data_IF_363762552434
#
_entry.id   IF_363762552434
#
_cell.length_a   1.000
_cell.length_b   1.000
_cell.length_c   1.000
_cell.angle_alpha   90.00
_cell.angle_beta   90.00
_cell.angle_gamma   90.00
#
_symmetry.space_group_name_H-M   'P 1'
#
loop_
_entity.id
_entity.type
_entity.pdbx_description
1 polymer ?
#
# COMPACT_ATOMS: atom_id res chain seq x y z
N UNK A 1 -16.39 -19.42 21.86
CA UNK A 1 -15.27 -19.47 22.77
C UNK A 1 -15.01 -18.28 23.56
N UNK A 2 -14.77 -18.18 24.77
CA UNK A 2 -14.49 -16.73 25.25
C UNK A 2 -12.56 -16.85 25.77
N UNK A 3 -12.26 -15.85 25.60
CA UNK A 3 -10.27 -15.48 25.91
C UNK A 3 -11.01 -14.10 26.93
N UNK A 4 -9.74 -14.78 27.75
CA UNK A 4 -9.23 -13.33 28.99
C UNK A 4 -7.95 -13.08 28.29
N UNK A 5 -7.14 -11.80 28.00
CA UNK A 5 -5.91 -11.72 27.74
C UNK A 5 -5.64 -10.52 29.04
N UNK A 6 -4.51 -10.67 29.61
CA UNK A 6 -4.53 -10.18 30.49
C UNK A 6 -2.53 -9.47 30.50
N UNK A 7 -1.92 -8.39 30.77
CA UNK A 7 -1.07 -7.95 30.58
C UNK A 7 0.02 -8.51 32.00
N UNK A 8 1.47 -8.64 31.93
CA UNK A 8 2.00 -9.17 32.57
C UNK A 8 2.31 -7.92 33.29
N UNK A 9 2.59 -8.10 35.04
CA UNK A 9 3.20 -6.82 35.69
C UNK A 9 4.19 -6.65 35.93
N UNK A 10 5.15 -6.83 34.97
CA UNK A 10 6.73 -6.55 34.87
C UNK A 10 6.78 -5.93 33.50
N UNK A 11 8.23 -4.87 33.48
CA UNK A 11 8.22 -4.02 32.58
C UNK A 11 9.07 -4.92 31.03
N UNK A 12 8.42 -4.25 30.36
CA UNK A 12 8.31 -4.64 28.67
C UNK A 12 9.78 -4.56 27.90
N UNK A 13 10.65 -5.23 28.04
CA UNK A 13 12.02 -4.91 27.20
C UNK A 13 11.72 -5.84 26.17
N UNK A 14 11.98 -5.64 24.76
CA UNK A 14 11.31 -6.34 23.49
C UNK A 14 12.02 -6.00 22.66
N UNK A 15 13.00 -6.95 21.90
CA UNK A 15 13.11 -6.39 20.71
C UNK A 15 12.43 -7.20 19.20
N UNK A 16 11.96 -6.28 18.52
CA UNK A 16 10.72 -6.95 17.48
C UNK A 16 11.67 -6.81 15.79
N UNK A 17 11.34 -7.97 15.37
CA UNK A 17 11.37 -7.85 13.79
C UNK A 17 10.24 -7.56 13.54
N UNK A 18 9.56 -6.29 13.09
CA UNK A 18 8.65 -5.84 12.21
C UNK A 18 8.59 -6.94 10.97
N UNK A 19 7.56 -7.08 10.00
CA UNK A 19 6.85 -7.90 8.93
C UNK A 19 7.53 -6.80 8.02
N UNK A 20 7.79 -6.83 6.80
CA UNK A 20 7.74 -5.82 5.36
C UNK A 20 6.77 -5.19 5.56
N UNK A 21 6.73 -4.09 4.68
CA UNK A 21 5.55 -3.31 4.24
C UNK A 21 5.07 -3.73 3.42
N UNK A 22 3.25 -4.11 3.45
CA UNK A 22 2.71 -4.83 2.08
C UNK A 22 1.93 -3.90 1.32
N UNK A 23 2.28 -2.30 1.92
CA UNK A 23 1.49 -1.07 0.69
C UNK A 23 3.12 -1.02 -0.22
N UNK A 24 4.31 -1.33 0.67
CA UNK A 24 5.32 -1.32 -0.43
C UNK A 24 5.28 -2.27 -1.18
N UNK A 25 5.37 -3.50 -1.05
CA UNK A 25 6.06 -4.63 -1.44
C UNK A 25 5.14 -4.81 -2.56
N UNK A 26 3.15 -5.04 -2.45
CA UNK A 26 2.83 -4.69 -3.45
C UNK A 26 2.90 -3.75 -4.85
N UNK A 27 3.22 -2.47 -4.67
CA UNK A 27 3.93 -1.66 -5.47
C UNK A 27 5.03 -2.27 -6.31
N UNK A 28 6.22 -2.15 -5.40
CA UNK A 28 6.98 -2.60 -6.21
C UNK A 28 6.89 -4.25 -7.06
N UNK A 29 6.39 -5.22 -6.78
CA UNK A 29 5.62 -5.96 -7.73
C UNK A 29 5.02 -5.33 -8.60
N UNK A 30 4.31 -4.89 -8.86
CA UNK A 30 3.23 -3.90 -9.74
C UNK A 30 4.48 -3.27 -10.67
N UNK A 31 5.29 -2.45 -10.48
CA UNK A 31 6.34 -1.87 -11.23
C UNK A 31 7.35 -2.93 -11.40
N UNK A 32 7.94 -3.52 -11.22
CA UNK A 32 8.55 -4.49 -11.43
C UNK A 32 8.95 -5.66 -12.35
N UNK A 33 6.75 -5.90 -12.67
CA UNK A 33 6.43 -6.88 -13.51
C UNK A 33 5.85 -5.45 -14.45
N UNK A 34 5.59 -4.36 -14.72
CA UNK A 34 5.85 -3.42 -15.76
C UNK A 34 7.00 -3.31 -16.65
N UNK A 35 8.12 -3.09 -16.18
CA UNK A 35 9.98 -3.34 -16.17
C UNK A 35 9.70 -4.68 -16.93
N UNK A 36 9.43 -5.22 -16.59
CA UNK A 36 9.25 -6.82 -17.17
C UNK A 36 10.92 -7.65 -16.41
N UNK A 37 11.11 -6.95 -14.95
CA UNK A 37 11.96 -6.72 -14.03
C UNK A 37 12.51 -8.17 -13.90
N UNK A 38 13.79 -8.55 -13.82
CA UNK A 38 14.63 -9.66 -13.26
C UNK A 38 15.56 -9.82 -12.01
N UNK A 39 15.69 -8.66 -11.70
CA UNK A 39 16.76 -7.88 -10.70
C UNK A 39 15.54 -8.34 -9.17
N UNK A 40 16.12 -8.55 -7.92
CA UNK A 40 15.85 -9.19 -6.73
C UNK A 40 14.72 -8.27 -6.62
N UNK A 41 13.61 -8.54 -5.82
CA UNK A 41 13.17 -7.90 -5.14
C UNK A 41 12.94 -8.68 -3.64
N UNK A 42 13.53 -8.15 -2.58
CA UNK A 42 14.25 -8.65 -1.37
C UNK A 42 13.13 -7.80 -0.14
N UNK A 43 13.10 -9.16 0.85
CA UNK A 43 11.57 -8.95 1.85
C UNK A 43 10.53 -8.08 1.64
N UNK A 44 10.13 -9.10 0.50
CA UNK A 44 8.69 -8.52 0.27
C UNK A 44 7.66 -9.73 1.64
N UNK A 45 6.70 -8.23 1.88
CA UNK A 45 5.64 -9.22 2.94
C UNK A 45 5.37 -10.69 2.69
N UNK A 46 4.68 -11.12 3.56
CA UNK A 46 4.60 -12.33 3.98
C UNK A 46 2.82 -12.34 3.61
N UNK A 47 2.13 -11.50 4.10
CA UNK A 47 0.82 -11.58 3.93
C UNK A 47 -0.17 -11.99 2.47
N UNK A 48 -0.99 -12.51 2.68
CA UNK A 48 -1.75 -13.17 1.51
C UNK A 48 -2.05 -12.17 0.28
N UNK A 49 -2.20 -10.72 0.75
CA UNK A 49 -2.22 -9.80 -0.53
C UNK A 49 -1.12 -9.87 -0.90
N UNK A 50 0.13 -9.59 -0.46
CA UNK A 50 1.35 -9.80 -1.39
C UNK A 50 1.54 -11.04 -2.48
N UNK A 51 1.34 -12.39 -1.17
CA UNK A 51 1.63 -13.66 -1.95
C UNK A 51 0.72 -14.41 -2.72
N UNK A 52 -0.73 -13.57 -3.22
CA UNK A 52 -1.84 -13.07 -4.03
C UNK A 52 -1.22 -12.59 -5.74
N UNK A 53 -0.15 -11.75 -5.01
CA UNK A 53 0.06 -10.80 -6.30
C UNK A 53 0.85 -11.44 -7.02
N UNK A 54 2.11 -12.16 -5.79
CA UNK A 54 3.27 -12.58 -6.62
C UNK A 54 2.83 -13.92 -7.49
N UNK A 55 2.11 -14.67 -7.22
CA UNK A 55 1.24 -15.84 -8.31
C UNK A 55 0.53 -15.17 -9.38
N UNK A 56 0.26 -14.27 -9.39
CA UNK A 56 -0.40 -13.32 -10.44
C UNK A 56 0.44 -13.00 -11.52
N UNK A 57 1.21 -12.22 -11.07
CA UNK A 57 2.27 -11.93 -11.98
C UNK A 57 3.69 -12.75 -12.78
N UNK A 58 3.81 -13.74 -11.74
CA UNK A 58 4.69 -14.88 -12.20
C UNK A 58 3.90 -16.13 -13.02
N UNK A 59 3.27 -16.05 -12.57
CA UNK A 59 2.40 -17.15 -13.53
C UNK A 59 1.36 -17.02 -14.96
N UNK A 60 1.32 -15.45 -14.69
CA UNK A 60 0.00 -14.51 -15.67
C UNK A 60 -1.10 -15.71 -16.10
N UNK A 61 -1.71 -16.34 -15.19
CA UNK A 61 -2.66 -17.06 -15.18
C UNK A 61 -3.61 -16.76 -16.08
N UNK A 62 -4.78 -17.42 -16.91
CA UNK A 62 -5.94 -16.90 -17.18
C UNK A 62 -6.81 -16.34 -16.60
N UNK A 63 -7.11 -17.41 -15.06
CA UNK A 63 -8.08 -17.28 -14.47
C UNK A 63 -7.38 -16.71 -12.96
N UNK A 64 -7.92 -15.58 -12.28
CA UNK A 64 -6.65 -15.03 -11.09
C UNK A 64 -7.67 -15.04 -9.98
N UNK A 65 -7.50 -15.47 -9.48
CA UNK A 65 -8.45 -15.82 -7.74
C UNK A 65 -7.48 -14.93 -6.71
N UNK A 66 -8.00 -13.99 -6.24
CA UNK A 66 -7.10 -12.79 -5.62
C UNK A 66 -7.43 -13.36 -4.05
N UNK A 67 -8.47 -14.15 -3.74
CA UNK A 67 -9.03 -14.54 -2.59
C UNK A 67 -10.05 -13.28 -1.48
N UNK A 68 -9.35 -12.94 -1.15
CA UNK A 68 -9.84 -11.35 -0.09
C UNK A 68 -8.80 -10.50 -0.18
N UNK A 69 -7.91 -10.21 -1.21
CA UNK A 69 -6.93 -9.40 -1.06
C UNK A 69 -7.52 -7.97 -2.08
N UNK A 70 -8.13 -7.23 -1.26
CA UNK A 70 -8.58 -5.93 -2.16
C UNK A 70 -7.34 -4.82 -2.55
N UNK A 71 -6.17 -5.00 -2.28
CA UNK A 71 -5.01 -4.77 -2.96
C UNK A 71 -4.84 -4.70 -4.25
N UNK A 72 -4.77 -6.23 -4.18
CA UNK A 72 -4.73 -6.90 -5.99
C UNK A 72 -5.65 -6.91 -6.88
N UNK A 73 -6.78 -6.79 -6.45
CA UNK A 73 -7.98 -6.78 -6.92
C UNK A 73 -7.64 -5.30 -7.89
N UNK A 74 -7.25 -4.04 -7.42
CA UNK A 74 -7.42 -3.01 -7.84
C UNK A 74 -5.79 -2.75 -8.57
N UNK A 75 -4.99 -3.10 -7.93
CA UNK A 75 -3.54 -3.40 -8.79
C UNK A 75 -4.00 -4.33 -9.97
N UNK A 76 -4.23 -5.43 -9.61
CA UNK A 76 -4.14 -6.38 -10.93
C UNK A 76 -4.72 -5.89 -12.00
N UNK A 77 -6.12 -5.37 -11.91
CA UNK A 77 -7.03 -4.39 -12.76
C UNK A 77 -6.48 -3.81 -13.80
N UNK A 78 -5.54 -2.88 -12.52
CA UNK A 78 -5.11 -1.94 -13.91
C UNK A 78 -3.79 -2.58 -14.88
N UNK A 79 -3.08 -3.19 -14.17
CA UNK A 79 -1.92 -3.66 -14.69
C UNK A 79 -2.42 -5.01 -16.02
N UNK A 80 -3.46 -5.74 -15.62
CA UNK A 80 -4.04 -6.53 -16.68
C UNK A 80 -4.58 -5.95 -17.99
N UNK A 81 -5.23 -4.53 -17.61
CA UNK A 81 -5.35 -3.43 -19.04
C UNK A 81 -4.44 -2.76 -20.00
N UNK A 82 -2.87 -3.45 -19.00
CA UNK A 82 -1.99 -2.45 -19.95
C UNK A 82 -1.58 -3.80 -20.30
N UNK A 83 -1.74 -5.09 -20.05
CA UNK A 83 -0.75 -5.87 -20.55
C UNK A 83 -1.43 -7.21 -21.58
N UNK A 84 -0.88 -7.10 -22.83
CA UNK A 84 -1.55 -7.98 -23.82
C UNK A 84 -2.63 -9.51 -23.20
N UNK A 85 -3.45 -9.95 -23.99
CA UNK A 85 -4.21 -11.08 -23.50
C UNK A 85 -5.28 -10.86 -22.78
N UNK A 86 -6.00 -11.87 -22.52
CA UNK A 86 -7.72 -12.03 -21.83
C UNK A 86 -7.64 -12.52 -20.98
N UNK A 87 -7.47 -12.27 -19.67
CA UNK A 87 -7.66 -12.64 -18.11
C UNK A 87 -9.01 -12.31 -17.66
N UNK A 88 -9.32 -12.97 -16.21
CA UNK A 88 -10.04 -13.00 -15.55
C UNK A 88 -9.97 -13.14 -14.42
N UNK A 89 -10.74 -12.01 -13.77
CA UNK A 89 -10.22 -11.75 -12.26
C UNK A 89 -11.09 -11.69 -11.23
N UNK A 90 -11.10 -12.38 -9.88
CA UNK A 90 -12.49 -12.63 -9.44
C UNK A 90 -11.35 -13.28 -7.70
N UNK A 91 -12.30 -13.19 -6.80
CA UNK A 91 -12.07 -13.70 -5.42
C UNK A 91 -13.48 -14.13 -4.92
N UNK A 92 -13.09 -14.22 -3.35
CA UNK A 92 -14.07 -14.83 -2.78
C UNK A 92 -15.34 -14.42 -2.65
N UNK A 93 -16.57 -14.77 -2.42
CA UNK A 93 -17.84 -13.97 -2.57
C UNK A 93 -17.74 -12.79 -1.57
N UNK A 94 -17.16 -12.60 -0.37
CA UNK A 94 -17.13 -11.51 -0.26
C UNK A 94 -16.10 -9.93 -1.29
N UNK A 95 -15.02 -10.37 -2.06
CA UNK A 95 -14.70 -9.82 -2.51
C UNK A 95 -15.03 -9.55 -4.23
N UNK A 96 -16.34 -10.08 -3.88
CA UNK A 96 -16.99 -9.85 -5.17
C UNK A 96 -18.48 -9.32 -4.72
N UNK A 97 -18.20 -8.73 -3.67
CA UNK A 97 -19.44 -7.34 -3.29
C UNK A 97 -18.55 -6.19 -2.75
N UNK A 98 -17.46 -6.34 -3.35
CA UNK A 98 -16.25 -4.77 -3.05
C UNK A 98 -16.83 -4.12 -4.34
N UNK A 99 -16.68 -2.49 -4.26
CA UNK A 99 -17.06 -2.19 -5.60
C UNK A 99 -15.48 -2.00 -6.15
N UNK A 100 -15.51 -2.16 -7.89
CA UNK A 100 -14.41 -1.46 -8.59
C UNK A 100 -15.00 -0.52 -10.02
N UNK A 101 -16.11 0.03 -10.05
CA UNK A 101 -16.42 0.70 -10.72
C UNK A 101 -15.44 1.91 -11.21
N UNK A 102 -15.37 2.70 -10.16
CA UNK A 102 -14.38 3.51 -10.48
C UNK A 102 -13.36 3.28 -10.91
N UNK A 103 -12.08 2.46 -10.65
CA UNK A 103 -11.08 2.15 -11.18
C UNK A 103 -11.50 1.38 -12.98
N UNK A 104 -12.64 0.39 -13.15
CA UNK A 104 -12.93 0.31 -14.39
C UNK A 104 -13.88 1.43 -15.50
N UNK A 105 -14.02 2.50 -14.56
CA UNK A 105 -14.85 3.61 -15.46
C UNK A 105 -13.44 3.92 -16.24
N UNK A 106 -12.34 4.66 -15.03
CA UNK A 106 -11.26 5.53 -15.19
C UNK A 106 -10.51 4.53 -16.48
N UNK A 107 -10.03 3.23 -16.17
CA UNK A 107 -9.30 2.78 -17.23
C UNK A 107 -10.24 2.59 -18.58
N UNK A 108 -11.15 2.50 -18.76
CA UNK A 108 -12.45 2.34 -19.71
C UNK A 108 -12.32 4.05 -20.93
N UNK A 109 -11.86 5.07 -19.84
CA UNK A 109 -11.70 6.60 -20.84
C UNK A 109 -10.76 6.54 -21.03
N UNK A 110 -9.25 5.82 -20.33
CA UNK A 110 -7.92 5.63 -21.39
C UNK A 110 -8.38 4.52 -22.03
N UNK A 111 -9.12 3.76 -22.56
CA UNK A 111 -9.61 3.09 -23.92
C UNK A 111 -9.10 1.57 -23.47
N UNK A 112 -9.23 1.34 -21.90
CA UNK A 112 -9.24 -0.20 -21.41
C UNK A 112 -10.63 -1.00 -21.63
N UNK A 113 -10.37 -2.10 -22.45
CA UNK A 113 -12.02 -2.97 -22.40
C UNK A 113 -11.84 -4.09 -21.38
N UNK A 114 -13.13 -3.53 -20.45
CA UNK A 114 -12.73 -4.76 -19.19
C UNK A 114 -15.16 -5.43 -19.22
N UNK A 115 -15.37 -6.35 -19.31
CA UNK A 115 -16.94 -7.02 -18.46
C UNK A 115 -16.91 -6.65 -17.90
N UNK A 116 -18.48 -6.64 -17.16
CA UNK A 116 -18.53 -7.53 -15.86
C UNK A 116 -19.37 -9.08 -15.86
N UNK A 117 -17.99 -9.98 -15.38
CA UNK A 117 -18.87 -11.76 -15.18
C UNK A 117 -20.13 -12.08 -14.61
N UNK A 118 -20.31 -10.86 -13.95
CA UNK A 118 -21.49 -11.18 -12.89
C UNK A 118 -22.40 -9.53 -12.97
N UNK A 119 -22.55 -8.76 -11.55
CA UNK A 119 -22.86 -7.74 -11.56
C UNK A 119 -22.08 -6.56 -11.90
N UNK A 120 -22.84 -6.03 -12.12
CA UNK A 120 -22.41 -4.49 -12.94
C UNK A 120 -21.85 -3.58 -12.14
N UNK A 121 -20.61 -3.15 -12.13
CA UNK A 121 -19.53 -2.52 -10.85
C UNK A 121 -18.87 -3.20 -9.80
N UNK A 122 -19.42 -4.90 -10.07
CA UNK A 122 -18.27 -5.77 -9.34
C UNK A 122 -17.96 -6.75 -9.76
N UNK A 123 -16.84 -7.71 -9.43
CA UNK A 123 -16.06 -8.97 -9.90
C UNK A 123 -17.03 -9.97 -9.60
N UNK A 124 -16.77 -10.51 -10.93
CA UNK A 124 -15.64 -11.04 -11.41
C UNK A 124 -15.85 -10.62 -12.59
N UNK A 125 -14.61 -9.24 -13.33
CA UNK A 125 -14.17 -9.16 -14.23
C UNK A 125 -13.32 -9.95 -15.18
N UNK A 126 -13.81 -9.85 -16.41
CA UNK A 126 -13.06 -10.35 -17.82
C UNK A 126 -12.49 -9.44 -18.04
N UNK A 127 -10.61 -9.17 -18.31
CA UNK A 127 -10.07 -7.79 -18.93
C UNK A 127 -8.96 -8.66 -20.38
N UNK A 128 -9.37 -7.61 -21.10
CA UNK A 128 -8.43 -7.74 -22.39
C UNK A 128 -7.51 -6.52 -22.37
N UNK A 129 -6.14 -6.57 -22.07
CA UNK A 129 -5.56 -6.17 -22.23
C UNK A 129 -4.66 -5.70 -23.53
N UNK A 130 -4.79 -3.92 -24.00
CA UNK A 130 -4.35 -3.72 -24.54
C UNK A 130 -3.53 -2.39 -24.49
N UNK A 131 -3.12 -1.92 -25.89
CA UNK A 131 -2.06 -0.51 -25.32
C UNK A 131 -3.11 0.56 -25.51
N UNK A 132 -3.21 1.27 -24.46
CA UNK A 132 -4.34 2.38 -24.24
C UNK A 132 -3.95 3.69 -24.19
N UNK A 133 -4.48 4.43 -25.52
CA UNK A 133 -4.48 5.74 -25.85
C UNK A 133 -4.75 6.97 -24.79
N UNK A 134 -5.42 6.71 -24.30
CA UNK A 134 -6.35 7.53 -23.34
C UNK A 134 -4.45 8.41 -22.54
N UNK A 135 -4.86 9.56 -22.59
CA UNK A 135 -3.56 10.23 -21.49
C UNK A 135 -4.23 11.27 -20.04
N UNK A 136 -5.70 11.36 -20.25
CA UNK A 136 -6.08 12.03 -19.06
C UNK A 136 -7.09 11.68 -18.41
N UNK A 137 -7.52 12.07 -16.86
CA UNK A 137 -8.58 11.41 -16.57
C UNK A 137 -8.83 12.55 -15.20
N UNK A 138 -10.16 12.31 -14.84
CA UNK A 138 -10.82 12.89 -13.54
C UNK A 138 -11.24 12.19 -12.50
N UNK A 139 -10.49 12.39 -11.34
CA UNK A 139 -11.09 11.04 -10.31
C UNK A 139 -11.88 12.56 -9.14
N UNK A 140 -12.30 12.12 -8.54
CA UNK A 140 -12.58 12.62 -6.66
C UNK A 140 -11.43 11.97 -5.65
N UNK A 141 -11.19 13.00 -4.98
CA UNK A 141 -10.01 12.91 -4.15
C UNK A 141 -10.23 12.37 -3.16
N UNK A 142 -11.43 12.27 -2.83
CA UNK A 142 -12.19 11.19 -1.49
C UNK A 142 -12.61 9.64 -1.75
N UNK A 143 -11.22 9.33 -3.14
CA UNK A 143 -12.01 8.25 -3.25
C UNK A 143 -10.69 6.77 -2.46
N UNK A 144 -10.65 5.71 -2.72
CA UNK A 144 -9.97 5.03 -2.47
C UNK A 144 -8.21 5.15 -3.00
N UNK A 145 -7.33 5.61 -2.22
CA UNK A 145 -5.64 6.02 -3.17
C UNK A 145 -5.19 4.30 -4.08
N UNK A 146 -5.89 3.37 -3.88
CA UNK A 146 -5.92 2.11 -4.34
C UNK A 146 -5.77 2.37 -5.74
N UNK A 147 -7.16 3.05 -6.02
CA UNK A 147 -7.71 3.33 -7.39
C UNK A 147 -6.49 4.28 -8.23
N UNK A 148 -6.17 5.71 -7.06
CA UNK A 148 -5.25 6.51 -7.79
C UNK A 148 -3.93 5.67 -7.83
N UNK A 149 -3.56 5.07 -7.03
CA UNK A 149 -1.97 4.55 -7.45
C UNK A 149 -1.85 3.83 -8.04
N UNK A 150 -3.16 2.42 -8.87
CA UNK A 150 -2.90 1.72 -9.63
C UNK A 150 -2.94 2.79 -11.15
N UNK A 151 -3.83 3.69 -11.28
CA UNK A 151 -3.74 4.69 -12.34
C UNK A 151 -2.39 4.94 -12.41
N UNK A 152 -1.98 5.91 -11.57
CA UNK A 152 -0.42 6.19 -11.66
C UNK A 152 0.80 5.14 -12.24
N UNK A 153 0.52 3.93 -11.52
CA UNK A 153 1.83 3.07 -11.76
C UNK A 153 1.28 2.85 -13.45
N UNK A 154 0.45 2.74 -13.46
CA UNK A 154 0.62 2.35 -15.74
C UNK A 154 0.47 3.30 -16.11
N UNK A 155 0.61 5.00 -15.80
CA UNK A 155 0.80 5.66 -16.25
C UNK A 155 2.14 6.20 -17.27
N UNK A 156 3.41 5.47 -16.53
CA UNK A 156 4.71 5.72 -17.38
C UNK A 156 4.79 4.47 -18.50
N UNK A 157 3.84 3.41 -18.86
CA UNK A 157 3.74 2.61 -19.70
C UNK A 157 2.38 2.92 -20.90
N UNK A 158 1.43 4.29 -20.45
CA UNK A 158 1.28 4.68 -21.63
C UNK A 158 1.61 5.58 -22.58
N UNK A 159 1.52 5.45 -23.92
CA UNK A 159 2.45 6.24 -25.20
C UNK A 159 2.57 7.54 -24.76
N UNK A 160 1.69 8.13 -23.98
CA UNK A 160 1.66 9.51 -23.70
C UNK A 160 1.49 10.00 -21.98
N UNK A 161 2.14 9.18 -21.73
CA UNK A 161 1.88 9.35 -20.63
C UNK A 161 0.29 9.41 -19.41
N UNK A 162 0.11 9.76 -18.54
CA UNK A 162 -1.35 9.98 -17.50
C UNK A 162 -0.70 11.70 -16.71
N UNK A 163 -1.91 12.22 -17.18
CA UNK A 163 -2.42 13.41 -16.50
C UNK A 163 -3.54 12.74 -15.47
N UNK A 164 -3.51 12.94 -14.18
CA UNK A 164 -4.46 12.62 -13.40
C UNK A 164 -4.73 14.00 -12.73
N UNK A 165 -5.49 14.46 -13.02
CA UNK A 165 -6.62 15.44 -11.56
C UNK A 165 -7.34 14.92 -10.66
N UNK A 166 -7.62 15.72 -9.58
CA UNK A 166 -8.05 15.56 -8.27
C UNK A 166 -9.13 15.80 -7.81
N UNK A 167 -10.18 15.92 -8.07
CA UNK A 167 -11.58 16.86 -7.53
C UNK A 167 -11.78 16.70 -5.95
N UNK A 168 -12.22 17.90 -5.25
CA UNK A 168 -12.58 17.88 -3.87
C UNK A 168 -11.30 17.36 -3.00
N UNK A 169 -11.60 17.04 -1.59
CA UNK A 169 -10.70 16.82 -1.02
C UNK A 169 -9.82 15.87 -0.65
N UNK A 170 -8.74 15.76 -0.92
CA UNK A 170 -8.19 14.45 -0.96
C UNK A 170 -7.18 14.03 0.16
N UNK A 171 -7.99 12.79 0.82
CA UNK A 171 -7.63 12.03 1.77
C UNK A 171 -6.73 11.32 1.97
N UNK A 172 -6.25 10.79 1.05
CA UNK A 172 -4.94 9.67 1.14
C UNK A 172 -3.69 10.06 0.84
N UNK A 173 -3.53 11.00 0.22
CA UNK A 173 -2.40 12.31 -0.49
C UNK A 173 -1.04 10.76 0.27
N UNK A 174 -0.63 10.44 1.63
CA UNK A 174 0.20 10.38 1.39
C UNK A 174 0.85 8.89 1.16
N UNK A 175 -0.33 8.16 0.63
CA UNK A 175 -0.30 6.70 -0.16
C UNK A 175 -0.35 7.20 -1.57
N UNK A 176 -0.23 7.96 -2.07
CA UNK A 176 -0.20 8.95 -3.53
C UNK A 176 0.99 9.31 -3.30
N UNK A 177 1.37 10.21 -2.56
CA UNK A 177 2.85 10.43 -2.43
C UNK A 177 4.43 8.93 -2.29
N UNK A 178 3.76 8.23 -1.85
CA UNK A 178 4.37 6.97 -1.57
C UNK A 178 4.48 6.28 -2.74
N UNK A 179 3.48 6.24 -3.68
CA UNK A 179 3.43 5.95 -5.36
C UNK A 179 3.98 6.38 -6.06
N UNK A 180 4.07 7.73 -5.99
CA UNK A 180 5.31 8.59 -7.06
C UNK A 180 6.21 8.35 -6.44
N UNK A 181 6.78 8.37 -5.41
CA UNK A 181 8.07 7.98 -4.77
C UNK A 181 9.01 6.61 -5.14
N UNK A 182 7.81 5.78 -4.84
CA UNK A 182 7.80 4.27 -6.26
C UNK A 182 8.26 4.54 -7.50
N UNK A 183 7.57 4.78 -7.75
CA UNK A 183 7.71 5.34 -9.83
C UNK A 183 8.45 5.70 -9.73
N UNK A 184 9.40 6.79 -9.32
CA UNK A 184 10.62 7.55 -10.01
C UNK A 184 12.28 6.09 -8.87
N UNK A 185 11.65 5.63 -7.83
CA UNK A 185 13.01 4.50 -7.57
C UNK A 185 13.02 3.35 -8.56
N UNK A 186 11.46 2.83 -9.50
CA UNK A 186 11.44 2.39 -10.21
C UNK A 186 11.79 2.67 -12.17
N UNK A 187 12.57 4.31 -11.67
CA UNK A 187 13.06 4.64 -12.97
C UNK A 187 11.95 5.59 -13.82
N UNK A 188 10.63 5.70 -13.43
CA UNK A 188 9.45 6.33 -14.18
C UNK A 188 9.70 7.92 -13.51
N UNK A 189 9.20 8.80 -14.05
CA UNK A 189 9.33 10.03 -13.94
C UNK A 189 7.26 10.57 -13.74
N UNK A 190 7.54 11.08 -12.27
CA UNK A 190 5.93 11.39 -11.90
C UNK A 190 5.98 12.65 -11.20
N UNK A 191 4.84 13.27 -10.96
CA UNK A 191 5.30 14.69 -9.97
C UNK A 191 3.76 14.75 -9.84
N UNK A 192 3.35 15.77 -8.39
CA UNK A 192 2.29 16.82 -8.23
C UNK A 192 2.50 18.02 -9.73
N UNK A 193 1.42 18.20 -10.30
CA UNK A 193 1.90 19.11 -11.53
C UNK A 193 1.04 20.21 -10.71
N UNK A 194 0.27 20.42 -9.75
CA UNK A 194 -0.47 21.33 -8.91
C UNK A 194 -1.08 20.65 -7.74
N UNK A 195 -1.91 21.59 -6.83
CA UNK A 195 -2.23 21.21 -5.70
C UNK A 195 -3.29 19.75 -5.80
N UNK A 196 -4.03 20.00 -7.01
CA UNK A 196 -4.52 18.84 -7.13
C UNK A 196 -4.88 17.48 -8.71
N UNK A 197 -3.37 18.09 -9.42
CA UNK A 197 -3.17 17.32 -10.19
C UNK A 197 -1.77 16.76 -10.47
N UNK A 198 -1.78 15.37 -10.69
CA UNK A 198 -0.69 14.61 -10.72
C UNK A 198 -0.19 14.42 -12.49
N UNK A 199 0.88 14.71 -13.10
CA UNK A 199 1.64 13.89 -13.91
C UNK A 199 2.35 12.60 -14.29
N UNK A 200 2.06 11.86 -14.68
CA UNK A 200 3.00 10.37 -15.06
C UNK A 200 3.48 10.94 -16.49
N UNK A 201 4.56 10.76 -16.51
CA UNK A 201 5.42 11.03 -18.18
C UNK A 201 5.72 9.61 -18.19
N UNK A 202 5.71 9.30 -20.22
CA UNK A 202 5.87 8.36 -20.46
C UNK A 202 7.31 7.83 -20.57
N UNK A 203 7.63 6.61 -20.89
CA UNK A 203 8.82 6.21 -20.42
C UNK A 203 9.48 4.79 -19.45
N UNK A 204 8.38 4.42 -19.43
CA UNK A 204 8.17 2.81 -18.71
C UNK A 204 8.83 2.84 -17.51
N UNK A 205 9.78 1.63 -16.96
CA UNK A 205 10.29 1.51 -15.75
C UNK A 205 11.48 0.70 -15.93
N UNK A 206 12.48 1.11 -14.95
CA UNK A 206 13.68 -0.03 -15.11
C UNK A 206 13.71 -1.16 -14.33
N UNK A 207 14.62 -2.38 -14.57
CA UNK A 207 14.55 -3.28 -13.58
C UNK A 207 16.43 -2.94 -12.63
N UNK A 208 15.42 -2.55 -11.66
CA UNK A 208 16.21 -2.31 -10.57
C UNK A 208 16.19 -3.43 -9.46
N UNK A 209 17.16 -3.58 -8.59
CA UNK A 209 16.83 -4.33 -7.38
C UNK A 209 16.63 -3.59 -6.22
N UNK A 210 15.37 -4.38 -5.46
CA UNK A 210 15.17 -3.07 -4.39
C UNK A 210 14.41 -4.38 -3.30
N UNK A 211 14.56 -3.59 -2.30
CA UNK A 211 14.46 -4.08 -0.89
C UNK A 211 13.26 -3.52 -0.38
N UNK A 212 12.49 -4.00 0.21
CA UNK A 212 11.39 -3.33 1.10
C UNK A 212 11.40 -3.21 2.68
N UNK A 213 11.32 -2.03 2.99
CA UNK A 213 11.93 -2.07 4.30
C UNK A 213 9.96 -2.32 5.28
N UNK A 214 10.95 -2.43 6.65
CA UNK A 214 9.53 -2.72 7.65
C UNK A 214 8.73 -1.99 7.83
N UNK A 215 7.59 -2.54 7.83
CA UNK A 215 6.21 -1.53 8.48
C UNK A 215 5.84 -0.91 9.50
N UNK A 216 5.69 0.45 8.80
CA UNK A 216 5.45 1.38 10.04
C UNK A 216 3.96 1.31 10.42
N UNK A 217 3.13 0.91 9.93
CA UNK A 217 1.52 0.11 10.17
C UNK A 217 1.43 -0.49 11.38
N UNK A 218 2.58 -1.76 11.01
CA UNK A 218 2.80 -2.85 12.31
C UNK A 218 3.83 -2.15 13.42
N UNK A 219 4.43 -1.15 13.08
CA UNK A 219 5.20 -0.71 14.29
C UNK A 219 3.95 0.69 15.23
N UNK A 220 2.56 0.91 14.64
CA UNK A 220 1.74 1.36 15.37
C UNK A 220 1.24 0.78 16.40
N UNK A 221 1.13 -0.70 17.00
CA UNK A 221 0.39 -1.45 17.50
C UNK A 221 1.70 -1.35 18.67
N UNK A 222 2.88 -1.33 18.55
CA UNK A 222 3.90 -1.58 19.12
C UNK A 222 3.88 0.21 20.20
N UNK A 223 3.62 0.81 19.78
CA UNK A 223 3.72 2.68 19.82
C UNK A 223 2.03 2.70 20.55
N UNK A 224 1.15 1.80 20.34
CA UNK A 224 0.07 2.28 21.16
C UNK A 224 0.30 1.21 22.32
N UNK A 225 0.58 0.25 22.71
CA UNK A 225 1.32 -0.57 23.77
C UNK A 225 1.64 0.25 25.12
N UNK A 226 2.87 0.56 24.30
CA UNK A 226 3.72 1.59 25.08
C UNK A 226 2.74 2.89 25.65
N UNK A 227 1.93 3.49 24.93
CA UNK A 227 1.46 4.60 25.56
C UNK A 227 -0.13 4.38 26.50
N UNK A 228 -0.53 2.96 26.00
CA UNK A 228 -1.39 2.60 27.09
C UNK A 228 -0.64 2.10 28.66
N UNK A 229 0.34 1.40 28.35
CA UNK A 229 0.92 1.10 29.66
C UNK A 229 1.63 2.56 30.51
N UNK A 230 1.90 3.48 29.88
CA UNK A 230 2.46 4.67 30.63
C UNK A 230 1.19 5.62 30.41
N UNK A 231 -0.08 4.90 30.66
CA UNK A 231 -0.82 6.67 31.09
C UNK A 231 -1.49 5.54 32.36
N UNK A 232 -1.44 4.47 32.70
CA UNK A 232 -2.05 3.33 33.65
C UNK A 232 -1.01 3.55 35.29
N UNK A 233 0.35 4.30 35.10
CA UNK A 233 0.73 5.07 36.16
C UNK A 233 0.63 6.44 36.68
N UNK A 234 0.04 7.15 35.76
CA UNK A 234 -0.44 8.64 35.72
C UNK A 234 -2.09 8.32 36.60
N UNK A 235 -2.29 7.46 36.59
CA UNK A 235 -4.12 7.19 37.37
C UNK A 235 -4.28 6.69 38.60
N UNK A 236 -2.56 5.62 39.17
CA UNK A 236 -2.52 6.06 40.69
C UNK A 236 -2.20 7.06 41.67
N UNK A 237 -2.79 7.61 41.91
CA UNK A 237 -2.98 9.05 42.28
C UNK A 237 -2.02 9.08 43.86
N UNK A 238 -1.85 8.01 44.64
CA UNK A 238 -1.18 7.64 45.51
C UNK A 238 0.38 8.30 45.70
N UNK A 239 1.04 9.54 46.36
CA UNK A 239 1.94 9.79 45.84
C UNK A 239 2.87 8.89 46.52
N UNK A 240 3.01 7.71 46.29
CA UNK A 240 4.37 7.22 46.44
C UNK A 240 4.81 6.82 44.68
N UNK A 241 6.75 7.81 45.18
CA UNK A 241 7.29 7.09 44.35
C UNK A 241 7.74 5.79 44.33
N UNK A 242 6.76 4.78 43.37
CA UNK A 242 8.30 3.64 43.20
C UNK A 242 9.42 3.78 43.07
N UNK A 243 9.81 4.12 43.57
CA UNK A 243 11.82 3.70 43.36
C UNK A 243 11.80 2.09 42.51
N UNK A 244 12.57 2.87 41.36
CA UNK A 244 13.11 2.00 40.36
C UNK A 244 12.34 1.50 39.26
N UNK A 245 11.47 2.20 38.46
CA UNK A 245 11.32 2.32 37.23
C UNK A 245 12.12 2.49 36.26
N UNK A 246 12.09 1.05 36.19
CA UNK A 246 13.24 0.68 34.61
C UNK A 246 12.52 0.78 33.28
N UNK A 247 12.89 1.69 32.91
CA UNK A 247 12.08 2.23 31.86
C UNK A 247 11.36 1.09 30.64
N UNK A 248 10.36 1.02 30.42
CA UNK A 248 10.09 -0.30 29.12
C UNK A 248 10.42 0.62 27.85
N UNK A 249 11.02 -0.25 27.35
CA UNK A 249 11.97 -0.22 25.95
C UNK A 249 11.48 -1.66 25.12
N UNK A 250 10.87 -0.62 23.72
CA UNK A 250 10.24 -1.72 22.70
C UNK A 250 11.58 -0.87 21.78
N UNK A 251 12.55 -2.04 20.88
CA UNK A 251 13.48 -1.63 19.54
C UNK A 251 12.54 -2.45 18.82
N UNK A 252 12.35 -1.97 17.64
CA UNK A 252 11.60 -1.95 16.69
C UNK A 252 12.32 -2.27 14.96
N UNK A 253 13.27 -3.12 14.93
CA UNK A 253 14.09 -3.25 13.75
C UNK A 253 13.48 -3.12 12.03
N UNK A 254 14.24 -2.37 12.02
CA UNK A 254 14.36 -2.38 9.73
C UNK A 254 13.13 -1.06 9.90
N UNK A 255 13.27 0.14 10.89
CA UNK A 255 12.99 1.45 10.54
C UNK A 255 13.67 2.24 9.99
N UNK A 256 13.25 3.77 9.56
CA UNK A 256 14.10 4.24 9.26
C UNK A 256 12.95 5.66 8.96
N UNK A 257 13.47 6.77 9.43
CA UNK A 257 13.50 8.37 10.08
C UNK A 257 12.80 9.00 8.76
N UNK A 258 13.41 8.64 7.43
CA UNK A 258 12.74 8.99 6.08
C UNK A 258 11.87 7.93 5.47
N UNK A 259 10.95 7.52 5.59
CA UNK A 259 9.64 6.16 5.72
C UNK A 259 9.16 6.85 4.41
N UNK A 260 8.86 5.80 3.36
CA UNK A 260 7.71 5.86 2.34
C UNK A 260 6.56 5.97 2.54
N UNK A 261 5.98 5.12 3.87
CA UNK A 261 4.82 5.37 4.60
C UNK A 261 4.46 6.57 5.36
N UNK A 262 3.44 7.18 5.04
CA UNK A 262 3.09 8.48 5.92
C UNK A 262 2.43 8.00 7.47
N UNK A 263 2.48 6.76 7.52
CA UNK A 263 2.51 5.49 8.86
C UNK A 263 3.71 6.30 9.92
N UNK A 264 5.11 6.56 9.36
CA UNK A 264 5.94 6.92 10.12
C UNK A 264 5.99 8.17 10.63
N UNK A 265 4.89 8.95 10.47
CA UNK A 265 4.08 9.86 11.63
C UNK A 265 3.84 9.80 12.76
N UNK A 266 3.29 8.10 12.88
CA UNK A 266 3.27 7.93 14.12
C UNK A 266 4.02 8.22 15.34
N UNK A 267 5.20 7.84 15.24
CA UNK A 267 6.21 8.31 16.47
C UNK A 267 6.24 9.94 16.84
N UNK A 268 5.94 11.21 15.87
CA UNK A 268 5.87 12.14 16.36
C UNK A 268 4.41 12.54 17.08
N UNK A 269 3.44 11.35 16.33
CA UNK A 269 2.18 11.67 17.20
C UNK A 269 2.01 10.98 18.69
N UNK A 270 2.34 9.97 18.89
CA UNK A 270 2.59 9.21 20.05
C UNK A 270 3.76 9.65 21.23
N UNK A 271 4.71 10.87 20.73
CA UNK A 271 5.35 11.61 21.12
C UNK A 271 4.50 12.22 22.25
N UNK A 272 3.47 12.91 21.99
CA UNK A 272 2.29 13.41 22.21
C UNK A 272 1.45 12.63 23.83
N UNK A 273 1.98 11.14 23.55
CA UNK A 273 1.27 10.44 24.15
C UNK A 273 2.39 9.67 25.51
N UNK A 274 3.24 10.19 25.25
CA UNK A 274 4.48 10.15 26.41
C UNK A 274 5.35 8.89 25.66
N UNK A 275 5.05 9.03 24.66
CA UNK A 275 6.30 7.41 24.22
C UNK A 275 7.42 8.21 23.11
N UNK A 276 8.29 8.17 23.66
CA UNK A 276 9.78 8.83 23.06
C UNK A 276 10.49 7.67 22.14
N UNK A 277 10.87 8.26 21.07
CA UNK A 277 11.41 7.17 20.01
C UNK A 277 12.57 7.92 19.54
N UNK A 278 13.93 7.01 19.68
CA UNK A 278 14.91 7.12 19.45
C UNK A 278 15.46 6.16 17.97
N UNK A 279 15.97 7.22 17.16
CA UNK A 279 17.09 6.25 16.16
C UNK A 279 18.04 5.84 16.74
N UNK A 280 18.47 4.79 16.57
CA UNK A 280 19.54 3.89 16.64
C UNK A 280 20.19 3.75 15.41
N UNK A 281 21.68 3.48 14.64
CA UNK A 281 21.97 3.13 13.26
C UNK A 281 22.03 1.56 13.16
#
# INVERSE_FOLDING_TARGET
MRYTVSAPDVPMHAAIRLPASKSISNRALFLHALAHGRQALCNLSDCDDTRVMVRALQGNPEHIDIMAAGTAMRFLTAYLSVTPGVRIITGTQRMQQRPIRILTAALRQLGAYSEYAGNEGLPPLRISGSELQGCEISLAGNVSSQYISALLMIGAVLPQGLHLHLTGCIISRPYIDLTLKLIRDFGGHAEWSSENSITVYPGGYRDVPFTVVSDWSAASYWYQILALRGNEERKTGSGESLKGNEEETVELLGLFTHSYQGDGRGAEIFSRLGVHTEYTD
#
